data_IF_483846934386
#
_entry.id   IF_483846934386
#
_cell.length_a   1.000
_cell.length_b   1.000
_cell.length_c   1.000
_cell.angle_alpha   90.00
_cell.angle_beta   90.00
_cell.angle_gamma   90.00
#
_symmetry.space_group_name_H-M   'P 1'
#
loop_
_entity.id
_entity.type
_entity.pdbx_description
1 polymer ?
#
# COMPACT_ATOMS: atom_id res chain seq x y z
N UNK A 1 -21.80 -23.52 -5.27
CA UNK A 1 -20.83 -23.59 -6.33
C UNK A 1 -20.21 -25.05 -6.03
N UNK A 2 -19.54 -25.63 -5.34
CA UNK A 2 -18.89 -27.03 -5.12
C UNK A 2 -19.85 -27.87 -5.22
N UNK A 3 -20.92 -28.13 -4.70
CA UNK A 3 -22.15 -29.18 -5.19
C UNK A 3 -23.59 -28.99 -6.17
N UNK A 4 -23.05 -27.50 -7.03
CA UNK A 4 -23.64 -27.73 -8.46
C UNK A 4 -25.06 -26.73 -7.89
N UNK A 5 -25.63 -26.60 -6.42
CA UNK A 5 -26.94 -26.04 -6.16
C UNK A 5 -27.14 -24.61 -5.77
N UNK A 6 -26.37 -23.83 -6.56
CA UNK A 6 -26.10 -22.64 -6.60
C UNK A 6 -25.17 -21.95 -6.05
N UNK A 7 -25.20 -20.51 -5.12
CA UNK A 7 -24.42 -20.09 -3.93
C UNK A 7 -24.72 -18.67 -3.47
N UNK A 8 -25.07 -18.46 -2.43
CA UNK A 8 -25.20 -17.24 -1.26
C UNK A 8 -23.70 -16.54 -1.99
N UNK A 9 -23.84 -15.13 -2.76
CA UNK A 9 -22.61 -14.62 -2.66
C UNK A 9 -21.89 -13.89 -1.52
N UNK A 10 -23.18 -13.50 -0.53
CA UNK A 10 -22.26 -12.73 1.03
C UNK A 10 -21.76 -13.28 1.34
N UNK A 11 -22.47 -15.01 1.63
CA UNK A 11 -21.89 -15.81 2.64
C UNK A 11 -20.20 -16.50 1.68
N UNK A 12 -20.54 -17.11 0.37
CA UNK A 12 -19.08 -17.07 -0.33
C UNK A 12 -18.00 -16.19 -0.01
N UNK A 13 -18.20 -14.98 0.03
CA UNK A 13 -17.19 -13.60 0.54
C UNK A 13 -16.82 -13.87 2.10
N UNK A 14 -17.78 -13.84 2.50
CA UNK A 14 -17.20 -14.03 4.15
C UNK A 14 -16.28 -15.42 4.08
N UNK A 15 -16.71 -16.57 3.83
CA UNK A 15 -15.69 -17.68 3.53
C UNK A 15 -14.41 -17.06 2.93
N UNK A 16 -14.41 -16.51 1.81
CA UNK A 16 -13.26 -16.11 1.15
C UNK A 16 -12.60 -14.86 2.12
N UNK A 17 -13.27 -14.04 3.12
CA UNK A 17 -12.27 -13.13 3.76
C UNK A 17 -11.99 -14.04 4.97
N UNK A 18 -12.36 -15.21 5.29
CA UNK A 18 -11.58 -16.13 6.33
C UNK A 18 -10.70 -16.41 6.02
N UNK A 19 -10.66 -17.06 4.83
CA UNK A 19 -9.17 -17.43 3.94
C UNK A 19 -8.45 -16.62 4.56
N UNK A 20 -8.35 -15.42 4.11
CA UNK A 20 -7.17 -14.37 3.83
C UNK A 20 -6.93 -13.95 5.66
N UNK A 21 -8.46 -13.99 6.21
CA UNK A 21 -7.93 -13.40 7.78
C UNK A 21 -6.85 -14.71 8.48
N UNK A 22 -7.29 -16.12 8.53
CA UNK A 22 -6.35 -16.99 8.06
C UNK A 22 -4.93 -16.67 8.25
N UNK A 23 -4.70 -16.40 6.56
CA UNK A 23 -3.52 -16.67 6.52
C UNK A 23 -2.61 -15.13 6.79
N UNK A 24 -3.22 -14.01 7.05
CA UNK A 24 -2.51 -13.25 7.66
C UNK A 24 -2.03 -13.57 8.97
N UNK A 25 -2.82 -14.03 9.43
CA UNK A 25 -2.21 -14.64 11.27
C UNK A 25 -1.63 -15.76 11.21
N UNK A 26 -2.15 -16.67 10.82
CA UNK A 26 -0.87 -17.90 10.54
C UNK A 26 0.55 -18.20 9.31
N UNK A 27 0.30 -17.27 8.23
CA UNK A 27 1.16 -17.45 7.11
C UNK A 27 1.26 -17.88 6.09
N UNK A 28 0.27 -19.56 6.85
CA UNK A 28 0.14 -20.01 5.64
C UNK A 28 -1.61 -20.33 5.50
N UNK A 29 -1.72 -20.99 4.78
CA UNK A 29 -3.21 -21.67 4.36
C UNK A 29 -3.99 -22.58 5.00
N UNK A 30 -5.30 -22.46 5.52
CA UNK A 30 -6.24 -23.32 6.42
C UNK A 30 -5.96 -24.69 5.77
N UNK A 31 -6.19 -24.71 4.53
CA UNK A 31 -6.07 -25.83 3.38
C UNK A 31 -5.67 -26.13 2.74
N UNK A 32 -4.40 -26.73 2.43
CA UNK A 32 -2.96 -26.97 1.41
C UNK A 32 -3.16 -28.45 1.45
N UNK A 33 -3.18 -29.26 -0.09
CA UNK A 33 -3.08 -30.85 0.10
C UNK A 33 -2.54 -30.85 -1.27
N UNK A 34 -1.85 -31.85 -1.69
CA UNK A 34 -1.29 -32.42 -3.19
C UNK A 34 -2.13 -32.49 -3.80
N UNK A 35 -3.32 -33.43 -3.00
CA UNK A 35 -4.24 -34.25 -3.92
C UNK A 35 -5.28 -33.28 -3.97
N UNK A 36 -6.16 -33.02 -4.81
CA UNK A 36 -7.33 -32.26 -5.07
C UNK A 36 -8.50 -32.79 -4.65
N UNK A 37 -8.84 -34.24 -4.72
CA UNK A 37 -9.49 -34.33 -3.97
C UNK A 37 -9.72 -34.65 -2.57
N UNK A 38 -8.13 -34.85 -1.96
CA UNK A 38 -8.28 -34.38 -0.33
C UNK A 38 -8.60 -33.53 0.17
N UNK A 39 -8.00 -32.11 -0.54
CA UNK A 39 -8.11 -30.84 -0.44
C UNK A 39 -9.72 -30.58 -0.74
N UNK A 40 -10.42 -30.99 -1.55
CA UNK A 40 -12.00 -30.49 -1.24
C UNK A 40 -12.58 -31.39 -0.44
N UNK A 41 -12.36 -32.49 -0.19
CA UNK A 41 -12.59 -33.01 1.58
C UNK A 41 -12.63 -32.30 2.49
N UNK A 42 -11.29 -31.65 2.56
CA UNK A 42 -10.90 -30.97 3.94
C UNK A 42 -11.55 -29.57 3.42
N UNK A 43 -11.43 -28.81 2.70
CA UNK A 43 -12.77 -27.64 2.95
C UNK A 43 -14.19 -27.83 2.42
N UNK A 44 -14.69 -29.14 2.36
CA UNK A 44 -16.44 -29.24 2.43
C UNK A 44 -16.47 -29.48 3.66
N UNK A 45 -15.91 -29.82 4.43
CA UNK A 45 -15.74 -30.41 6.15
C UNK A 45 -15.30 -29.19 7.29
N UNK A 46 -14.70 -28.21 6.32
CA UNK A 46 -14.36 -26.97 7.42
C UNK A 46 -12.60 -27.95 8.01
N UNK A 47 -12.07 -29.05 7.42
CA UNK A 47 -10.95 -29.40 8.71
C UNK A 47 -10.19 -28.68 8.74
N UNK A 48 -9.64 -27.65 9.60
CA UNK A 48 -7.99 -27.07 9.51
C UNK A 48 -7.54 -27.22 10.75
N UNK A 49 -6.92 -26.63 11.79
CA UNK A 49 -6.33 -26.29 12.48
C UNK A 49 -5.81 -24.85 12.76
N UNK A 50 -5.91 -24.15 13.61
CA UNK A 50 -5.82 -23.04 13.96
C UNK A 50 -4.10 -23.13 14.85
N UNK A 51 -3.43 -22.41 14.67
CA UNK A 51 -2.07 -22.60 15.55
C UNK A 51 -2.55 -22.22 16.80
N UNK A 52 -1.16 -22.20 17.47
CA UNK A 52 -1.40 -22.30 19.13
C UNK A 52 -1.08 -20.94 19.65
N UNK A 53 -0.63 -19.95 18.54
CA UNK A 53 -0.50 -18.43 19.19
C UNK A 53 -1.93 -17.86 18.62
N UNK A 54 -2.70 -18.08 17.84
CA UNK A 54 -4.13 -17.32 17.81
C UNK A 54 -4.58 -17.63 19.85
N UNK A 55 -5.32 -16.33 19.75
CA UNK A 55 -6.27 -16.12 20.85
C UNK A 55 -7.01 -16.77 20.68
N UNK A 56 -7.86 -17.06 22.21
CA UNK A 56 -9.03 -17.88 22.01
C UNK A 56 -10.52 -17.49 21.12
N UNK A 57 -10.44 -15.86 21.52
CA UNK A 57 -11.52 -15.43 20.16
C UNK A 57 -11.40 -15.29 18.97
N UNK A 58 -10.15 -15.03 18.22
CA UNK A 58 -9.41 -15.38 17.30
C UNK A 58 -9.84 -16.76 16.37
N UNK A 59 -9.70 -17.80 17.39
CA UNK A 59 -9.90 -18.69 16.54
C UNK A 59 -11.53 -19.83 16.85
N UNK A 60 -12.43 -18.92 17.06
CA UNK A 60 -13.91 -19.14 17.62
C UNK A 60 -14.39 -18.22 16.25
N UNK A 61 -13.84 -17.03 16.44
CA UNK A 61 -14.09 -16.16 14.45
C UNK A 61 -13.94 -16.45 13.81
N UNK A 62 -12.71 -17.33 13.57
CA UNK A 62 -12.15 -17.68 12.32
C UNK A 62 -13.15 -19.43 12.20
N UNK A 63 -13.19 -19.96 13.22
CA UNK A 63 -14.75 -20.99 12.96
C UNK A 63 -15.86 -20.90 12.38
N UNK A 64 -16.36 -19.91 13.03
CA UNK A 64 -17.64 -19.01 12.34
C UNK A 64 -17.73 -18.66 11.05
N UNK A 65 -16.36 -18.40 10.27
CA UNK A 65 -16.00 -17.77 9.36
C UNK A 65 -16.42 -18.57 8.59
N UNK A 66 -15.64 -19.84 8.57
CA UNK A 66 -15.14 -20.83 7.92
C UNK A 66 -16.26 -22.32 8.72
N UNK A 67 -17.65 -21.40 8.84
CA UNK A 67 -18.39 -22.76 8.96
C UNK A 67 -18.90 -23.56 7.25
N UNK A 68 -18.91 -24.75 7.06
CA UNK A 68 -19.48 -25.28 5.92
C UNK A 68 -20.83 -25.05 5.20
N UNK A 69 -21.60 -24.89 6.30
CA UNK A 69 -22.61 -24.43 6.12
C UNK A 69 -23.15 -23.04 5.43
N UNK A 70 -23.57 -22.42 5.07
CA UNK A 70 -23.98 -20.75 4.77
C UNK A 70 -24.61 -20.36 5.31
N UNK A 71 -25.30 -21.46 5.43
CA UNK A 71 -26.99 -20.80 6.58
C UNK A 71 -26.51 -20.73 7.96
N UNK A 72 -25.74 -21.39 8.47
CA UNK A 72 -25.45 -20.84 9.78
C UNK A 72 -23.59 -20.39 9.95
N UNK A 73 -22.98 -20.33 8.96
CA UNK A 73 -21.91 -19.21 8.42
C UNK A 73 -22.30 -17.75 8.95
N UNK A 74 -21.52 -17.23 10.12
CA UNK A 74 -21.77 -15.47 10.60
C UNK A 74 -21.71 -14.94 9.44
N UNK A 75 -22.57 -13.87 9.74
CA UNK A 75 -22.80 -13.17 8.51
C UNK A 75 -21.91 -11.60 9.00
N UNK A 76 -22.17 -10.73 8.13
CA UNK A 76 -20.51 -9.22 8.57
C UNK A 76 -21.71 -8.99 9.81
N UNK A 77 -22.81 -8.65 9.72
CA UNK A 77 -23.26 -7.93 11.06
C UNK A 77 -23.04 -8.60 12.46
N UNK A 78 -22.92 -9.96 12.35
CA UNK A 78 -22.84 -10.60 13.52
C UNK A 78 -21.32 -10.55 13.91
N UNK A 79 -20.52 -9.95 12.94
CA UNK A 79 -19.22 -10.47 13.49
C UNK A 79 -18.40 -9.17 12.91
N UNK A 80 -19.28 -8.00 12.54
CA UNK A 80 -18.87 -6.59 13.56
C UNK A 80 -19.69 -6.50 14.85
N UNK A 81 -20.09 -7.60 15.58
CA UNK A 81 -20.73 -7.24 17.13
C UNK A 81 -19.77 -8.33 17.88
N UNK A 82 -18.74 -9.29 17.24
CA UNK A 82 -18.09 -10.16 17.87
C UNK A 82 -16.68 -9.21 18.74
N UNK A 83 -16.93 -9.74 19.71
CA UNK A 83 -16.13 -9.38 20.83
C UNK A 83 -14.29 -9.25 20.42
N UNK A 84 -13.83 -10.11 19.69
CA UNK A 84 -12.18 -10.36 19.39
C UNK A 84 -11.88 -9.03 18.31
N UNK A 85 -13.53 -9.30 17.49
CA UNK A 85 -13.75 -8.39 15.93
C UNK A 85 -13.52 -6.56 16.29
N UNK A 86 -13.93 -6.72 17.45
CA UNK A 86 -14.59 -5.29 18.14
C UNK A 86 -13.09 -4.65 18.54
N UNK A 87 -12.23 -5.45 19.06
CA UNK A 87 -10.68 -4.75 19.16
C UNK A 87 -9.72 -4.01 18.75
N UNK A 88 -9.77 -2.58 19.02
CA UNK A 88 -9.11 -1.86 18.20
C UNK A 88 -9.86 -1.22 16.77
N UNK A 89 -11.12 -2.22 16.69
CA UNK A 89 -12.03 -1.37 15.27
C UNK A 89 -12.00 0.03 15.38
N UNK A 90 -11.72 0.48 14.45
CA UNK A 90 -12.77 2.18 14.22
C UNK A 90 -13.85 1.70 13.26
N UNK A 91 -14.44 2.15 12.98
CA UNK A 91 -15.46 2.18 12.15
C UNK A 91 -15.09 3.37 10.76
N UNK A 92 -14.78 2.86 9.63
CA UNK A 92 -14.43 3.68 8.49
C UNK A 92 -15.38 5.29 8.69
N UNK A 93 -14.55 5.92 8.94
CA UNK A 93 -15.40 7.61 8.53
C UNK A 93 -15.00 7.86 7.56
N UNK A 94 -16.46 7.56 6.86
CA UNK A 94 -16.37 7.97 5.25
C UNK A 94 -16.72 9.92 6.15
N UNK A 95 -15.77 10.84 5.78
CA UNK A 95 -16.34 11.98 6.00
C UNK A 95 -17.11 12.19 4.55
N UNK A 96 -18.22 12.58 5.08
CA UNK A 96 -19.45 13.18 3.87
C UNK A 96 -18.81 14.89 3.84
N UNK A 97 -17.46 14.71 3.33
CA UNK A 97 -17.09 15.89 2.32
C UNK A 97 -17.98 15.73 1.01
N UNK A 98 -18.96 16.45 1.26
CA UNK A 98 -19.52 16.77 0.14
C UNK A 98 -19.20 16.99 -1.44
N UNK A 99 -19.18 16.11 -2.36
CA UNK A 99 -19.35 16.13 -3.26
C UNK A 99 -19.88 15.26 -4.06
N UNK A 100 -21.44 15.01 -4.19
CA UNK A 100 -22.10 13.70 -5.10
C UNK A 100 -20.98 13.95 -6.56
N UNK A 101 -20.07 12.74 -6.66
CA UNK A 101 -19.45 12.20 -7.28
C UNK A 101 -20.49 11.67 -8.67
N UNK A 102 -20.61 13.00 -9.37
CA UNK A 102 -21.69 12.68 -10.72
C UNK A 102 -20.38 12.23 -11.95
N UNK A 103 -21.15 11.03 -12.83
CA UNK A 103 -20.57 10.57 -14.04
C UNK A 103 -19.55 12.22 -14.48
N UNK A 104 -20.21 13.29 -14.58
CA UNK A 104 -18.90 14.27 -15.18
C UNK A 104 -18.08 14.48 -14.47
N UNK A 105 -17.58 14.30 -13.25
CA UNK A 105 -16.70 14.22 -12.26
C UNK A 105 -15.47 13.44 -12.88
N UNK A 106 -16.19 12.41 -12.98
CA UNK A 106 -14.66 11.36 -14.14
C UNK A 106 -14.18 11.82 -15.13
N UNK A 107 -14.96 12.50 -15.91
CA UNK A 107 -14.35 13.43 -17.05
C UNK A 107 -13.25 14.78 -17.22
N UNK A 108 -13.80 15.29 -15.60
CA UNK A 108 -13.01 16.13 -15.41
C UNK A 108 -11.87 16.01 -14.78
N UNK A 109 -11.92 14.44 -13.90
CA UNK A 109 -10.15 13.93 -13.81
C UNK A 109 -8.77 13.92 -15.27
N UNK A 110 -9.74 13.85 -16.39
CA UNK A 110 -9.06 13.79 -17.72
C UNK A 110 -8.87 15.24 -18.15
N UNK A 111 -9.50 16.45 -17.32
CA UNK A 111 -9.11 17.58 -18.08
C UNK A 111 -8.66 18.22 -17.05
N UNK A 112 -7.36 18.92 -17.54
CA UNK A 112 -6.16 19.74 -16.78
C UNK A 112 -7.16 20.94 -16.05
N UNK A 113 -7.20 21.41 -14.68
CA UNK A 113 -6.56 22.52 -14.25
C UNK A 113 -7.36 23.05 -12.72
N UNK A 114 -6.22 23.46 -11.92
CA UNK A 114 -6.75 24.52 -10.92
C UNK A 114 -7.09 23.92 -9.06
N UNK A 115 -5.70 24.46 -8.56
CA UNK A 115 -5.70 24.17 -7.00
C UNK A 115 -7.26 24.74 -6.49
N UNK A 116 -7.18 24.14 -5.53
CA UNK A 116 -8.13 24.89 -4.28
C UNK A 116 -7.21 24.39 -2.74
N UNK A 117 -6.97 25.89 -1.98
CA UNK A 117 -5.95 25.57 -1.07
C UNK A 117 -7.07 25.42 0.24
N UNK A 118 -6.55 24.35 0.58
CA UNK A 118 -7.12 24.21 2.37
C UNK A 118 -6.17 24.06 3.32
N UNK A 119 -5.57 24.53 4.00
CA UNK A 119 -4.08 25.08 4.73
C UNK A 119 -4.38 24.26 6.33
N UNK A 120 -4.89 23.25 6.37
CA UNK A 120 -4.55 22.58 7.46
C UNK A 120 -3.00 22.37 7.93
N UNK A 121 -2.55 22.91 9.07
CA UNK A 121 -1.50 22.63 9.91
C UNK A 121 -1.51 21.38 10.04
N UNK A 122 -1.10 20.19 9.60
CA UNK A 122 -0.91 18.63 9.60
C UNK A 122 0.66 18.75 10.61
N UNK A 123 0.45 18.58 11.69
CA UNK A 123 1.73 18.00 12.18
C UNK A 123 2.41 17.09 12.11
N UNK A 124 2.05 16.00 10.89
CA UNK A 124 2.92 14.64 10.76
C UNK A 124 2.21 14.43 9.72
N UNK A 125 3.53 13.26 8.54
CA UNK A 125 3.06 13.12 7.68
C UNK A 125 1.79 12.23 7.16
N UNK A 126 1.22 12.83 5.95
CA UNK A 126 0.06 11.65 5.59
C UNK A 126 0.51 9.95 5.83
N UNK A 127 -0.23 9.22 6.77
CA UNK A 127 -0.20 7.56 7.27
C UNK A 127 -0.39 7.20 5.22
N UNK A 128 0.83 6.09 5.25
CA UNK A 128 0.47 5.55 4.41
C UNK A 128 0.39 4.10 4.39
N UNK A 129 -0.69 3.39 4.31
CA UNK A 129 -1.39 2.24 4.10
C UNK A 129 -0.85 0.41 3.91
N UNK A 130 -0.80 -0.36 3.77
CA UNK A 130 -0.08 -1.37 3.27
C UNK A 130 -1.22 -1.79 2.10
N UNK A 131 -2.24 -1.10 1.54
CA UNK A 131 -2.58 -1.25 0.23
C UNK A 131 -2.29 -0.24 -0.61
N UNK A 132 -2.20 1.08 0.29
CA UNK A 132 -1.71 2.21 -0.58
C UNK A 132 -0.24 1.70 -1.10
N UNK A 133 0.57 1.08 -0.36
CA UNK A 133 1.88 0.59 -0.54
C UNK A 133 1.78 -0.24 -1.61
N UNK A 134 1.24 -0.91 -1.28
CA UNK A 134 0.66 -1.67 -2.51
C UNK A 134 1.08 -2.16 -4.00
N UNK A 135 -0.57 -0.73 -3.81
CA UNK A 135 -0.94 -0.41 -5.47
C UNK A 135 -0.02 0.71 -5.98
N UNK A 136 0.77 1.18 -4.98
CA UNK A 136 1.79 1.94 -5.78
C UNK A 136 2.72 1.31 -5.95
N UNK A 137 3.49 0.16 -5.47
CA UNK A 137 4.31 -0.88 -5.64
C UNK A 137 4.34 -1.69 -7.06
N UNK A 138 5.15 -1.56 -7.50
CA UNK A 138 5.42 -2.61 -9.03
C UNK A 138 4.81 -4.17 -8.56
N UNK A 139 4.46 -4.82 -7.62
CA UNK A 139 4.33 -6.05 -7.37
C UNK A 139 3.07 -6.20 -7.83
N UNK A 140 1.91 -5.48 -7.88
CA UNK A 140 0.77 -5.79 -9.16
C UNK A 140 0.48 -5.32 -9.88
N UNK A 141 1.59 -4.06 -10.69
CA UNK A 141 1.82 -3.88 -11.81
C UNK A 141 2.50 -4.90 -12.98
N UNK A 142 3.23 -5.67 -12.59
CA UNK A 142 3.63 -6.89 -12.67
C UNK A 142 2.69 -8.33 -12.98
N UNK A 143 1.45 -8.31 -12.10
CA UNK A 143 0.46 -8.93 -12.25
C UNK A 143 -0.50 -9.03 -13.34
N UNK A 144 -0.46 -7.71 -13.63
CA UNK A 144 -1.81 -7.31 -14.25
C UNK A 144 -1.43 -7.04 -15.49
N UNK A 145 -0.43 -6.08 -16.22
CA UNK A 145 0.61 -6.16 -16.85
C UNK A 145 1.94 -6.81 -18.12
N UNK A 146 1.50 -7.42 -19.41
CA UNK A 146 2.42 -8.26 -19.56
C UNK A 146 2.66 -7.20 -20.83
N UNK A 147 3.72 -6.43 -20.67
CA UNK A 147 4.99 -6.02 -21.73
C UNK A 147 4.85 -4.53 -22.20
N UNK A 148 5.07 -3.84 -20.38
CA UNK A 148 5.90 -2.61 -21.53
C UNK A 148 7.45 -1.87 -21.01
N UNK A 149 8.24 -1.96 -21.34
CA UNK A 149 9.69 -1.32 -20.76
C UNK A 149 9.76 0.45 -20.92
N UNK A 150 8.09 0.46 -20.07
CA UNK A 150 8.14 2.25 -19.56
C UNK A 150 8.99 2.48 -18.95
N UNK A 151 10.01 3.34 -19.06
CA UNK A 151 11.09 4.15 -18.13
C UNK A 151 10.20 4.88 -17.32
N UNK A 152 10.38 4.10 -15.94
CA UNK A 152 9.49 5.17 -15.03
C UNK A 152 9.69 6.46 -14.44
N UNK A 153 8.36 6.68 -14.55
CA UNK A 153 8.55 8.56 -14.07
C UNK A 153 8.62 8.98 -12.39
N UNK A 154 8.55 7.92 -11.85
CA UNK A 154 8.77 7.77 -10.22
C UNK A 154 9.68 6.60 -9.72
N UNK A 155 10.26 7.04 -8.76
CA UNK A 155 11.37 6.53 -7.79
C UNK A 155 10.96 6.37 -6.41
N UNK A 156 11.31 5.25 -5.52
CA UNK A 156 10.93 5.65 -3.96
C UNK A 156 12.29 5.00 -3.01
N UNK A 157 12.12 5.56 -2.30
CA UNK A 157 12.87 5.14 -0.95
C UNK A 157 12.74 5.02 0.49
N UNK A 158 13.04 4.04 1.33
CA UNK A 158 12.90 4.57 2.43
C UNK A 158 13.62 5.31 3.65
N UNK A 159 13.45 5.48 4.51
CA UNK A 159 14.19 6.55 5.92
C UNK A 159 13.67 6.08 7.39
N UNK A 160 14.56 5.95 8.09
CA UNK A 160 14.19 6.23 9.91
C UNK A 160 14.46 7.25 9.99
N UNK A 161 14.78 8.31 9.59
CA UNK A 161 15.29 9.52 9.86
C UNK A 161 13.92 10.47 10.31
N UNK A 162 13.72 11.53 10.92
CA UNK A 162 12.61 11.79 11.10
C UNK A 162 12.30 13.19 9.70
N UNK A 163 10.65 13.02 9.39
CA UNK A 163 10.69 13.70 8.48
C UNK A 163 11.48 14.96 8.02
N UNK A 164 11.26 16.11 8.51
CA UNK A 164 11.92 17.26 8.77
C UNK A 164 13.77 17.01 8.25
N UNK A 165 13.84 16.24 8.88
CA UNK A 165 15.63 15.47 8.90
C UNK A 165 15.67 15.79 7.00
N UNK A 166 14.88 14.37 6.55
CA UNK A 166 14.58 13.95 5.41
C UNK A 166 14.34 14.96 4.07
N UNK A 167 13.76 16.18 4.69
CA UNK A 167 13.42 17.28 3.51
C UNK A 167 14.32 18.14 3.94
N UNK A 168 14.94 18.46 4.98
CA UNK A 168 16.34 19.53 5.37
C UNK A 168 17.45 18.21 3.83
N UNK A 169 17.82 17.36 3.97
CA UNK A 169 18.49 16.72 3.44
C UNK A 169 18.45 16.99 1.71
N UNK A 170 17.28 16.51 1.52
CA UNK A 170 16.31 16.61 0.13
C UNK A 170 16.68 17.58 -0.35
N UNK A 171 16.91 19.19 0.42
CA UNK A 171 16.96 20.60 -0.29
C UNK A 171 18.22 20.48 -0.43
N UNK A 172 19.50 20.37 0.62
CA UNK A 172 20.48 20.49 0.37
C UNK A 172 21.36 19.72 -0.68
N UNK A 173 20.75 18.47 -1.13
CA UNK A 173 21.43 17.64 -2.15
C UNK A 173 20.99 18.25 -3.44
N UNK A 174 19.61 18.98 -3.31
CA UNK A 174 19.01 18.98 -4.61
C UNK A 174 19.27 20.75 -5.14
N UNK A 175 19.61 21.65 -4.54
CA UNK A 175 20.53 22.82 -4.76
C UNK A 175 21.87 22.69 -5.62
N UNK A 176 22.78 22.17 -4.82
CA UNK A 176 23.99 22.47 -5.83
C UNK A 176 23.85 21.30 -7.18
N UNK A 177 22.82 20.05 -7.40
CA UNK A 177 22.59 19.75 -8.82
C UNK A 177 21.57 21.26 -9.61
N UNK A 178 21.77 22.15 -9.37
CA UNK A 178 20.73 22.90 -9.90
C UNK A 178 19.58 23.43 -10.00
N UNK A 179 18.85 22.33 -8.80
CA UNK A 179 17.70 22.96 -8.93
C UNK A 179 17.25 23.81 -8.10
N UNK A 180 16.20 24.66 -8.04
CA UNK A 180 14.98 25.46 -7.15
C UNK A 180 14.11 24.48 -6.67
N UNK A 181 14.05 24.95 -5.36
CA UNK A 181 13.52 24.06 -4.36
C UNK A 181 12.18 24.56 -3.70
N UNK A 182 11.19 24.05 -3.25
CA UNK A 182 9.85 25.16 -2.84
C UNK A 182 9.29 23.69 -1.73
N UNK A 183 9.36 24.18 -1.16
CA UNK A 183 8.57 23.27 0.46
C UNK A 183 7.35 23.49 0.57
N UNK A 184 6.33 22.69 0.57
CA UNK A 184 5.44 22.91 1.28
C UNK A 184 4.86 21.37 2.41
N UNK A 185 4.52 21.63 3.61
CA UNK A 185 4.80 20.68 4.35
C UNK A 185 5.52 19.51 4.12
N UNK A 186 5.11 18.87 4.05
CA UNK A 186 5.80 16.97 3.70
C UNK A 186 5.92 16.93 2.14
N UNK A 187 5.66 17.88 1.39
CA UNK A 187 6.14 17.79 -0.12
C UNK A 187 7.16 18.85 -0.85
N UNK A 188 8.25 18.69 -1.46
CA UNK A 188 8.86 19.30 -2.06
C UNK A 188 8.55 18.98 -3.37
N UNK A 189 8.64 20.28 -3.84
CA UNK A 189 8.66 20.76 -5.59
C UNK A 189 9.64 21.47 -6.20
N UNK A 190 10.68 20.50 -7.27
CA UNK A 190 12.47 20.16 -7.68
C UNK A 190 12.04 21.26 -9.00
N UNK A 191 12.29 21.94 -9.36
CA UNK A 191 12.32 23.09 -10.44
C UNK A 191 14.18 22.91 -11.14
N UNK A 192 14.45 22.07 -12.02
CA UNK A 192 16.12 22.42 -12.73
C UNK A 192 16.16 23.56 -13.42
N UNK A 193 17.04 24.47 -13.46
CA UNK A 193 17.25 25.48 -14.04
C UNK A 193 18.02 25.87 -15.23
N UNK A 194 18.16 24.42 -15.90
CA UNK A 194 18.37 24.20 -17.26
C UNK A 194 17.72 23.75 -18.22
N UNK A 195 17.17 23.88 -19.00
CA UNK A 195 15.94 23.00 -20.22
C UNK A 195 16.65 22.49 -20.59
N UNK A 196 15.99 21.32 -20.56
CA UNK A 196 16.34 20.06 -21.47
C UNK A 196 15.16 19.90 -22.64
N UNK A 197 15.44 18.41 -23.38
CA UNK A 197 14.81 18.06 -24.53
C UNK A 197 13.49 18.25 -24.62
N UNK A 198 12.66 17.99 -23.14
CA UNK A 198 11.26 18.12 -22.95
C UNK A 198 11.28 19.82 -22.25
N UNK A 199 12.10 20.61 -22.15
CA UNK A 199 11.94 21.93 -21.40
C UNK A 199 12.61 21.62 -20.23
N UNK A 200 12.39 22.18 -18.89
CA UNK A 200 12.90 22.20 -17.60
C UNK A 200 12.29 20.74 -16.93
N UNK A 201 13.46 19.65 -16.13
CA UNK A 201 13.11 19.04 -15.63
C UNK A 201 12.72 19.22 -14.38
N UNK A 202 11.70 18.86 -14.11
CA UNK A 202 10.34 19.14 -12.24
C UNK A 202 10.12 17.65 -11.91
N UNK A 203 10.43 17.86 -10.89
CA UNK A 203 10.00 16.66 -9.94
C UNK A 203 9.27 17.29 -8.90
N UNK A 204 8.68 16.06 -8.37
CA UNK A 204 8.01 16.54 -7.14
C UNK A 204 8.35 15.18 -6.08
N UNK A 205 8.54 15.62 -4.60
CA UNK A 205 8.37 14.62 -3.67
C UNK A 205 7.65 14.83 -2.52
N UNK A 206 7.12 13.42 -2.05
CA UNK A 206 6.35 13.56 -0.91
C UNK A 206 6.95 12.64 -0.05
N UNK A 207 6.59 12.80 1.39
CA UNK A 207 7.02 11.75 2.52
C UNK A 207 5.99 11.36 3.19
N UNK A 208 5.77 10.06 3.26
CA UNK A 208 4.90 9.49 3.90
C UNK A 208 5.56 8.60 5.21
N UNK A 209 4.34 8.26 5.92
CA UNK A 209 4.51 8.09 7.77
C UNK A 209 3.77 6.43 7.21
N UNK A 210 5.20 5.57 7.09
CA UNK A 210 4.51 4.11 7.11
C UNK A 210 4.49 3.17 8.37
N UNK A 211 5.10 3.30 9.52
CA UNK A 211 5.53 3.23 10.79
C UNK A 211 5.70 4.40 11.62
N UNK A 212 5.66 4.74 12.90
CA UNK A 212 6.27 5.78 13.66
C UNK A 212 7.90 6.12 13.54
N UNK A 213 8.34 5.07 12.99
CA UNK A 213 9.95 5.36 12.77
C UNK A 213 10.34 4.90 11.46
N UNK A 214 9.17 4.63 10.61
CA UNK A 214 9.47 4.46 8.85
C UNK A 214 8.93 5.26 8.36
N UNK A 215 9.31 6.23 7.44
CA UNK A 215 8.98 6.42 6.40
C UNK A 215 9.16 6.36 5.16
N UNK A 216 8.23 6.30 3.88
CA UNK A 216 8.46 6.10 2.65
C UNK A 216 8.08 7.77 1.88
N UNK A 217 9.70 7.95 0.86
CA UNK A 217 9.84 9.44 0.35
C UNK A 217 9.63 8.66 -1.44
N UNK A 218 8.12 9.36 -1.49
CA UNK A 218 8.44 9.07 -2.86
C UNK A 218 8.65 10.48 -3.95
N UNK A 219 9.41 10.11 -5.13
CA UNK A 219 9.60 11.15 -6.09
C UNK A 219 9.00 10.86 -7.58
N UNK A 220 8.48 11.83 -8.02
CA UNK A 220 7.56 11.76 -9.40
C UNK A 220 7.95 13.05 -10.07
N UNK A 221 8.58 12.58 -11.79
CA UNK A 221 8.46 13.31 -12.47
C UNK A 221 7.29 14.21 -13.20
N UNK A 222 7.39 15.58 -12.80
CA UNK A 222 5.77 16.68 -12.81
C UNK A 222 6.15 17.18 -14.41
N UNK A 223 7.41 17.08 -15.10
CA UNK A 223 7.83 18.37 -16.14
C UNK A 223 9.33 17.43 -16.63
N UNK A 224 9.28 17.75 -17.85
CA UNK A 224 10.77 17.32 -18.60
C UNK A 224 11.22 16.15 -19.00
N UNK A 225 12.00 15.20 -19.20
CA UNK A 225 12.41 14.57 -19.80
C UNK A 225 12.88 12.99 -18.69
N UNK A 226 12.19 12.17 -19.26
CA UNK A 226 12.33 11.13 -18.06
C UNK A 226 13.55 10.19 -18.06
N UNK A 227 14.63 10.39 -19.29
CA UNK A 227 16.13 10.12 -18.99
C UNK A 227 16.68 10.85 -18.00
N UNK A 228 16.76 12.66 -18.53
CA UNK A 228 16.88 13.53 -17.86
C UNK A 228 16.65 13.33 -16.23
N UNK A 229 15.16 12.63 -15.89
CA UNK A 229 14.82 12.51 -14.35
C UNK A 229 16.08 11.06 -13.49
N UNK A 230 15.66 10.40 -14.60
CA UNK A 230 16.68 9.06 -14.22
C UNK A 230 18.85 9.18 -13.86
N UNK A 231 18.41 10.22 -14.37
CA UNK A 231 20.32 10.48 -14.74
C UNK A 231 19.90 11.41 -12.99
N UNK A 232 19.14 12.68 -12.75
CA UNK A 232 18.79 13.68 -11.63
C UNK A 232 18.77 12.41 -10.24
N UNK A 233 17.56 11.22 -10.42
CA UNK A 233 17.57 10.65 -9.42
C UNK A 233 19.29 9.55 -9.00
N UNK A 234 19.86 9.47 -9.95
CA UNK A 234 21.39 8.73 -9.57
C UNK A 234 21.93 9.56 -8.81
N UNK A 235 21.95 10.69 -10.09
CA UNK A 235 22.93 11.65 -8.53
C UNK A 235 22.77 12.27 -7.36
N UNK A 236 21.37 12.69 -7.43
CA UNK A 236 20.58 12.90 -5.87
C UNK A 236 20.32 12.17 -4.77
N UNK A 237 20.20 10.41 -5.16
CA UNK A 237 20.22 9.42 -4.11
C UNK A 237 21.83 8.98 -3.64
N UNK A 238 22.98 9.39 -4.79
CA UNK A 238 24.04 9.73 -3.98
C UNK A 238 24.52 10.18 -2.87
N UNK A 239 23.51 11.91 -3.37
CA UNK A 239 23.90 12.67 -1.68
C UNK A 239 22.82 12.56 -0.88
N UNK A 240 21.54 10.97 -0.89
CA UNK A 240 20.99 11.05 0.01
C UNK A 240 21.18 9.50 1.24
N UNK A 241 22.96 9.13 0.87
CA UNK A 241 23.33 7.84 1.39
C UNK A 241 22.60 8.03 2.99
N UNK A 242 22.97 9.09 3.73
CA UNK A 242 22.88 9.19 5.43
C UNK A 242 21.00 9.13 5.56
N UNK A 243 20.36 9.40 4.59
CA UNK A 243 18.88 9.32 5.15
C UNK A 243 18.57 8.12 4.60
N UNK A 244 18.85 7.36 3.48
CA UNK A 244 18.17 6.07 2.96
C UNK A 244 18.34 5.30 3.46
N UNK A 245 17.21 4.43 4.37
CA UNK A 245 17.59 3.23 4.76
C UNK A 245 17.67 2.02 3.75
N UNK A 246 19.17 1.11 3.88
CA UNK A 246 19.64 0.34 2.95
C UNK A 246 18.97 -1.04 3.87
N UNK A 247 18.99 -2.06 2.85
CA UNK A 247 18.26 -3.58 3.81
C UNK A 247 19.73 -4.59 3.32
N UNK A 248 21.15 -3.84 2.86
CA UNK A 248 22.02 -4.49 2.37
C UNK A 248 22.61 -5.03 3.67
N UNK A 249 22.08 -5.82 4.81
CA UNK A 249 22.75 -6.43 5.76
C UNK A 249 21.83 -7.05 6.51
N UNK A 250 21.59 -8.29 5.55
CA UNK A 250 20.81 -9.35 5.83
C UNK A 250 22.65 -9.81 6.44
N UNK A 251 22.53 -10.76 7.21
CA UNK A 251 23.81 -11.40 7.61
C UNK A 251 23.95 -13.13 6.69
N UNK A 252 24.31 -13.53 5.90
CA UNK A 252 24.92 -14.19 5.71
C UNK A 252 24.50 -15.55 6.50
N UNK A 253 23.75 -16.50 6.42
CA UNK A 253 23.24 -17.93 6.94
C UNK A 253 24.86 -18.59 6.36
N UNK A 254 25.69 -18.61 7.63
CA UNK A 254 26.21 -19.63 7.52
C UNK A 254 25.66 -20.87 7.49
N UNK A 255 25.58 -21.89 5.91
CA UNK A 255 25.56 -23.12 6.25
C UNK A 255 26.58 -24.36 6.61
N UNK A 256 26.49 -24.37 7.97
CA UNK A 256 27.21 -25.54 8.50
C UNK A 256 25.93 -26.72 7.52
#
# INVERSE_FOLDING_TARGET
>A
VLSDKGYDGAAADVWSCGIILFVLMAGYLPFDEPNLMTLYKRICKAEFSCPSWFSPGAKEVIKRILDPSPITRISIAELLEDEWFKQGYKPPSFDQDDEDITIDDVDAAFSNSKESLVTEKKAKPESMNAFELISSSNSLENLFEKQAQLVKKETRFTSQRPASEIMSKMEETAKPLGFNVRKDKYKIKMKGDKSGRKGQLSVATEVFEVAPSLHVVELRKTGGDTLEFHKFYKNFSSGLKDVVWNTDGAPEEHKA
#
